data_IF_199955852248
#
_entry.id   IF_199955852248
#
_cell.length_a   1.000
_cell.length_b   1.000
_cell.length_c   1.000
_cell.angle_alpha   90.00
_cell.angle_beta   90.00
_cell.angle_gamma   90.00
#
_symmetry.space_group_name_H-M   'P 1'
#
loop_
_entity.id
_entity.type
_entity.pdbx_description
1 polymer ?
#
# COMPACT_ATOMS: atom_id res chain seq x y z
N UNK A 1 21.70 10.99 -14.53
CA UNK A 1 20.03 10.50 -14.25
C UNK A 1 20.13 10.74 -12.36
N UNK A 2 20.87 10.79 -11.72
CA UNK A 2 20.53 10.97 -10.20
C UNK A 2 20.64 12.68 -9.90
N UNK A 3 20.68 13.20 -10.71
CA UNK A 3 20.08 14.91 -10.27
C UNK A 3 18.77 15.00 -11.03
N UNK A 4 18.47 14.35 -12.22
CA UNK A 4 17.13 14.20 -12.86
C UNK A 4 16.33 13.69 -11.92
N UNK A 5 16.65 12.89 -11.09
CA UNK A 5 15.85 11.95 -10.16
C UNK A 5 15.64 13.10 -9.05
N UNK A 6 16.58 12.89 -8.47
CA UNK A 6 16.65 14.08 -7.40
C UNK A 6 15.25 15.45 -7.45
N UNK A 7 15.67 16.33 -8.62
CA UNK A 7 14.71 16.92 -9.06
C UNK A 7 13.73 16.60 -9.24
N UNK A 8 13.29 15.85 -10.01
CA UNK A 8 12.03 14.94 -9.87
C UNK A 8 11.46 14.94 -8.32
N UNK A 9 11.71 14.07 -7.64
CA UNK A 9 11.25 13.93 -6.37
C UNK A 9 11.22 15.02 -5.77
N UNK A 10 12.02 16.32 -5.60
CA UNK A 10 11.72 17.48 -4.78
C UNK A 10 10.72 17.88 -5.52
N UNK A 11 10.15 18.10 -6.52
CA UNK A 11 9.33 18.66 -6.75
C UNK A 11 8.12 17.77 -6.65
N UNK A 12 7.89 17.15 -6.09
CA UNK A 12 6.79 15.73 -6.02
C UNK A 12 6.68 16.04 -4.29
N UNK A 13 7.40 16.17 -3.56
CA UNK A 13 7.72 16.26 -2.29
C UNK A 13 7.20 17.77 -2.06
N UNK A 14 7.43 18.76 -2.87
CA UNK A 14 6.77 20.03 -2.59
C UNK A 14 5.63 20.17 -3.01
N UNK A 15 5.44 19.49 -4.03
CA UNK A 15 3.71 19.08 -4.25
C UNK A 15 2.92 18.40 -3.08
N UNK A 16 3.83 17.48 -2.49
CA UNK A 16 3.10 16.92 -0.92
C UNK A 16 3.13 18.02 0.12
N UNK A 17 3.61 19.09 0.04
CA UNK A 17 3.28 20.28 1.11
C UNK A 17 5.04 20.50 2.00
N UNK A 18 5.78 19.88 1.57
CA UNK A 18 6.88 19.98 2.05
C UNK A 18 7.79 21.21 1.40
N UNK A 19 8.09 21.91 2.75
CA UNK A 19 9.03 23.08 2.05
C UNK A 19 10.51 23.02 2.69
N UNK A 20 11.91 23.75 1.88
CA UNK A 20 12.87 23.61 2.22
C UNK A 20 12.92 24.11 4.11
N UNK A 21 13.86 23.06 4.73
CA UNK A 21 14.26 23.31 6.23
C UNK A 21 12.76 22.17 7.04
N UNK A 22 11.95 21.68 6.30
CA UNK A 22 11.20 20.93 6.81
C UNK A 22 12.14 19.56 6.87
N UNK A 23 11.48 18.78 8.08
CA UNK A 23 12.19 17.79 8.47
C UNK A 23 11.51 16.01 8.21
N UNK A 24 12.45 15.47 7.34
CA UNK A 24 12.07 14.03 6.51
C UNK A 24 12.39 12.95 7.90
N UNK A 25 11.58 12.26 8.51
CA UNK A 25 12.44 11.00 8.76
C UNK A 25 11.85 9.74 8.38
N UNK A 26 12.94 9.04 7.38
CA UNK A 26 12.72 8.27 6.61
C UNK A 26 12.77 6.62 7.33
N UNK A 27 11.83 5.94 7.56
CA UNK A 27 11.92 4.41 8.31
C UNK A 27 11.36 3.49 7.17
N UNK A 28 12.12 3.29 6.34
CA UNK A 28 12.09 2.52 5.51
C UNK A 28 13.59 1.54 4.76
N UNK A 29 14.11 0.77 4.45
CA UNK A 29 14.94 -0.07 4.68
C UNK A 29 15.77 0.72 3.59
N UNK A 30 17.20 0.80 4.18
CA UNK A 30 18.50 1.69 2.84
C UNK A 30 19.38 0.40 2.66
N UNK A 31 18.68 -0.49 1.94
CA UNK A 31 19.73 -1.56 1.01
C UNK A 31 19.32 -1.73 0.10
N UNK A 32 18.89 -2.24 -0.36
CA UNK A 32 18.41 -2.86 -2.17
C UNK A 32 16.87 -1.99 -2.67
N UNK A 33 16.44 -1.80 -1.29
CA UNK A 33 15.47 -1.17 -1.73
C UNK A 33 15.49 0.21 -1.70
N UNK A 34 15.43 0.91 -3.31
CA UNK A 34 15.74 2.15 -3.46
C UNK A 34 14.63 3.00 -3.31
N UNK A 35 13.70 3.07 -2.73
CA UNK A 35 12.41 3.66 -2.65
C UNK A 35 13.14 5.07 -1.49
N UNK A 36 14.02 4.30 -0.45
CA UNK A 36 14.25 4.80 0.41
C UNK A 36 15.44 6.32 -0.52
N UNK A 37 16.43 5.48 -1.28
CA UNK A 37 17.64 6.19 -1.16
C UNK A 37 16.92 7.35 -2.17
N UNK A 38 15.91 7.41 -2.83
CA UNK A 38 15.22 8.13 -4.24
C UNK A 38 14.62 9.59 -2.89
N UNK A 39 13.97 8.95 -1.75
CA UNK A 39 13.64 9.73 -0.84
C UNK A 39 14.51 10.58 -0.60
N UNK A 40 15.63 10.04 -0.12
CA UNK A 40 16.81 10.94 0.90
C UNK A 40 16.92 12.12 -0.70
N UNK A 41 17.85 11.61 -1.80
CA UNK A 41 17.52 12.11 -2.87
C UNK A 41 16.73 13.32 -2.86
N UNK A 42 15.89 12.82 -3.23
CA UNK A 42 14.67 14.17 -3.05
C UNK A 42 14.71 15.28 -1.86
N UNK A 43 14.31 14.50 -0.78
CA UNK A 43 14.87 15.46 0.42
C UNK A 43 15.77 16.39 0.34
N UNK A 44 17.09 16.02 0.16
CA UNK A 44 18.43 17.04 0.40
C UNK A 44 18.34 17.73 -1.61
N UNK A 45 17.80 17.63 -2.19
CA UNK A 45 17.18 18.59 -3.14
C UNK A 45 16.38 19.34 -3.12
N UNK A 46 15.59 18.91 -1.82
CA UNK A 46 14.80 20.13 -1.87
C UNK A 46 15.33 21.24 -0.80
N UNK A 47 16.10 20.73 -0.32
CA UNK A 47 17.01 21.55 0.55
C UNK A 47 16.11 21.42 2.15
N UNK A 48 15.17 20.31 2.24
CA UNK A 48 14.63 19.74 3.53
C UNK A 48 15.93 18.57 4.11
N UNK A 49 15.68 18.51 5.71
CA UNK A 49 16.87 17.64 6.44
C UNK A 49 15.90 16.69 6.08
N UNK A 50 16.65 15.34 5.97
CA UNK A 50 16.37 14.11 5.74
C UNK A 50 17.04 13.46 7.35
N UNK A 51 16.43 12.65 7.97
CA UNK A 51 16.90 11.49 8.98
C UNK A 51 16.43 10.20 8.29
N UNK A 52 17.80 9.31 7.60
CA UNK A 52 17.99 8.04 7.16
C UNK A 52 17.59 7.34 8.07
N UNK A 53 16.93 6.95 9.06
CA UNK A 53 16.22 6.17 10.20
C UNK A 53 16.61 4.26 9.86
N UNK A 54 16.28 4.02 8.69
CA UNK A 54 15.74 3.06 8.30
C UNK A 54 14.16 2.29 9.16
N UNK A 55 14.25 0.99 9.17
CA UNK A 55 13.54 0.30 9.71
C UNK A 55 13.70 -1.26 9.24
N UNK A 56 12.84 -2.49 9.86
CA UNK A 56 13.53 -3.94 9.36
C UNK A 56 14.16 -4.16 10.10
N UNK A 57 14.82 -4.31 10.86
CA UNK A 57 15.25 -4.85 12.66
C UNK A 57 14.76 -4.78 13.85
N UNK A 58 14.85 -5.86 14.33
CA UNK A 58 14.04 -6.11 15.45
C UNK A 58 14.52 -4.91 16.77
N UNK A 59 13.42 -4.60 17.29
CA UNK A 59 13.07 -3.36 18.11
C UNK A 59 13.46 -2.44 17.51
N UNK A 60 13.50 -1.93 16.27
CA UNK A 60 13.41 -0.88 15.62
C UNK A 60 12.60 0.31 15.32
N UNK A 61 11.27 -0.09 15.66
CA UNK A 61 10.12 0.43 15.81
C UNK A 61 9.63 1.14 17.43
N UNK A 62 10.53 0.65 18.02
CA UNK A 62 10.27 1.47 19.77
C UNK A 62 10.96 2.43 19.49
N UNK A 63 12.50 1.78 18.89
CA UNK A 63 13.31 3.51 18.51
C UNK A 63 12.83 4.48 17.89
N UNK A 64 12.13 3.76 16.59
CA UNK A 64 11.32 5.37 16.11
C UNK A 64 10.26 5.67 16.53
N UNK A 65 9.47 5.44 17.41
CA UNK A 65 9.11 5.89 18.54
C UNK A 65 9.56 7.04 19.30
N UNK A 66 10.43 6.91 20.25
CA UNK A 66 11.12 7.41 20.51
C UNK A 66 11.91 8.60 20.32
N UNK A 67 13.00 8.43 18.93
CA UNK A 67 13.12 9.26 17.89
C UNK A 67 12.31 10.37 17.45
N UNK A 68 10.88 9.44 16.84
CA UNK A 68 9.90 10.49 16.59
C UNK A 68 9.56 11.73 17.07
N UNK A 69 9.24 11.51 18.74
CA UNK A 69 9.08 12.51 20.09
C UNK A 69 10.10 13.12 20.58
N UNK A 70 11.41 12.83 19.91
CA UNK A 70 12.66 13.69 20.27
C UNK A 70 12.70 14.66 19.33
N UNK A 71 12.55 14.13 18.09
CA UNK A 71 13.18 15.35 17.03
C UNK A 71 11.57 15.67 16.65
N UNK A 72 10.88 15.29 16.31
CA UNK A 72 9.21 16.17 15.99
C UNK A 72 9.66 16.38 14.47
N UNK A 73 9.88 15.82 13.68
CA UNK A 73 9.87 15.73 12.51
C UNK A 73 8.47 16.37 11.82
N UNK A 74 8.66 17.22 10.78
CA UNK A 74 7.59 17.40 9.93
C UNK A 74 7.01 16.55 8.89
N UNK A 75 7.67 15.70 8.95
CA UNK A 75 7.28 14.28 7.73
C UNK A 75 7.70 13.04 7.83
N UNK A 76 7.12 12.36 7.52
CA UNK A 76 7.29 10.94 7.50
C UNK A 76 7.21 9.97 6.45
N UNK A 77 8.15 9.22 5.85
CA UNK A 77 8.13 8.42 5.07
C UNK A 77 8.46 7.01 5.11
N UNK A 78 7.15 5.95 5.08
CA UNK A 78 7.43 4.29 5.45
C UNK A 78 6.31 3.72 4.51
N UNK A 79 5.91 2.09 4.44
CA UNK A 79 4.82 1.84 4.17
C UNK A 79 3.51 2.08 5.31
N UNK A 80 2.52 2.02 4.70
CA UNK A 80 1.20 2.06 5.93
C UNK A 80 0.96 0.90 6.42
N UNK A 81 1.26 0.11 6.32
CA UNK A 81 1.58 -1.05 7.57
C UNK A 81 2.45 -1.30 8.41
N UNK A 82 3.69 -0.51 8.28
CA UNK A 82 4.79 -0.22 9.03
C UNK A 82 4.05 1.23 10.49
N UNK A 83 3.53 2.14 9.83
CA UNK A 83 2.58 2.90 10.00
C UNK A 83 1.59 3.01 11.26
N UNK A 84 1.14 1.69 11.04
CA UNK A 84 0.33 1.26 11.73
C UNK A 84 0.73 0.19 13.27
N UNK A 85 1.52 -0.33 12.88
CA UNK A 85 2.31 -0.68 13.26
C UNK A 85 2.91 -0.07 14.78
N UNK A 86 4.03 0.88 14.15
CA UNK A 86 4.38 2.14 14.69
C UNK A 86 3.54 2.75 15.72
N UNK A 87 2.32 2.97 15.44
CA UNK A 87 1.17 3.66 16.28
C UNK A 87 1.27 2.54 17.48
N UNK A 88 0.58 1.45 17.59
CA UNK A 88 0.28 0.08 18.26
C UNK A 88 1.73 0.71 19.15
N UNK A 89 3.36 0.51 19.05
CA UNK A 89 4.03 0.07 19.54
C UNK A 89 4.23 1.46 20.06
N UNK A 90 4.29 2.59 19.82
CA UNK A 90 4.51 4.19 20.40
C UNK A 90 3.99 3.81 21.67
N UNK A 91 2.42 3.63 21.48
CA UNK A 91 1.05 3.72 22.44
C UNK A 91 1.39 2.48 23.83
N UNK A 92 2.02 1.81 23.12
CA UNK A 92 2.69 0.35 24.03
C UNK A 92 4.09 0.63 24.91
N UNK A 93 4.68 1.60 24.21
CA UNK A 93 6.05 2.43 24.76
C UNK A 93 5.70 3.82 25.97
N UNK A 94 4.29 3.98 25.88
CA UNK A 94 3.60 5.32 26.31
C UNK A 94 4.24 6.79 25.65
N UNK A 95 4.25 6.76 24.44
CA UNK A 95 3.77 7.93 23.48
C UNK A 95 2.61 7.87 22.91
N UNK A 96 2.68 9.05 22.65
CA UNK A 96 1.35 9.64 22.19
C UNK A 96 1.48 9.68 20.44
N UNK A 97 1.29 8.96 19.61
CA UNK A 97 1.45 9.49 18.31
C UNK A 97 1.36 10.77 17.41
N UNK A 98 -0.08 11.61 17.99
CA UNK A 98 -0.15 12.42 17.38
C UNK A 98 0.46 13.70 18.27
N UNK A 99 1.15 13.55 19.45
CA UNK A 99 1.96 14.07 19.67
C UNK A 99 3.52 14.53 18.69
N UNK A 100 3.73 13.70 18.31
CA UNK A 100 5.34 13.62 17.24
C UNK A 100 5.40 14.99 16.31
N UNK A 101 4.22 15.48 16.18
CA UNK A 101 4.41 17.24 15.35
C UNK A 101 4.24 16.95 14.00
N UNK A 102 4.01 15.55 13.60
CA UNK A 102 3.72 15.11 11.91
C UNK A 102 2.74 15.80 11.27
N UNK A 103 3.01 16.69 10.61
CA UNK A 103 2.15 17.71 9.25
C UNK A 103 1.19 16.21 8.31
N UNK A 104 2.43 15.71 7.64
CA UNK A 104 2.67 15.43 6.19
C UNK A 104 3.32 13.71 6.12
N UNK A 105 2.52 12.43 6.22
CA UNK A 105 2.87 10.74 6.10
C UNK A 105 2.55 10.69 4.59
N UNK A 106 3.67 10.22 3.92
CA UNK A 106 3.66 9.37 2.62
C UNK A 106 4.49 7.99 2.45
N UNK A 107 3.53 7.55 1.84
CA UNK A 107 3.83 6.36 1.79
C UNK A 107 3.58 5.00 0.46
N UNK A 108 5.22 4.47 0.62
CA UNK A 108 4.77 3.59 -0.48
C UNK A 108 4.98 2.17 -0.18
N UNK A 109 5.48 1.50 -1.38
CA UNK A 109 5.59 0.05 -1.68
C UNK A 109 4.81 -1.26 -1.41
N UNK A 110 3.05 -0.87 -0.72
CA UNK A 110 2.52 -1.79 -1.04
C UNK A 110 0.79 -0.43 -0.83
N UNK A 111 -0.25 -1.28 -1.06
CA UNK A 111 -1.00 -0.81 -1.02
C UNK A 111 -1.55 -0.03 0.27
N UNK A 112 -2.51 1.04 0.55
CA UNK A 112 -2.95 1.13 1.56
C UNK A 112 -3.29 2.90 1.85
N UNK A 113 -2.44 3.18 1.25
CA UNK A 113 -2.38 5.08 1.56
C UNK A 113 -3.83 5.47 1.17
N UNK A 114 -3.82 5.23 -0.22
CA UNK A 114 -5.15 5.29 -1.19
C UNK A 114 -6.59 4.72 -0.31
N UNK A 115 -6.43 3.49 0.16
CA UNK A 115 -7.81 2.71 0.94
C UNK A 115 -8.01 4.01 2.23
N UNK A 116 -9.51 4.10 2.16
CA UNK A 116 -9.98 5.17 2.87
C UNK A 116 -10.31 4.05 4.00
N UNK A 117 -10.09 3.16 4.45
CA UNK A 117 -10.21 2.22 6.28
C UNK A 117 -9.00 3.12 6.34
N UNK A 118 -7.81 2.61 5.65
CA UNK A 118 -6.56 2.47 5.97
C UNK A 118 -5.59 4.02 6.38
N UNK A 119 -6.11 5.05 5.37
CA UNK A 119 -5.70 6.00 5.22
C UNK A 119 -5.97 7.06 6.78
N UNK A 120 -7.80 7.17 7.01
CA UNK A 120 -8.72 7.51 7.83
C UNK A 120 -7.84 7.00 9.17
N UNK A 121 -7.51 5.71 9.30
CA UNK A 121 -6.83 5.29 10.97
C UNK A 121 -5.29 5.65 11.05
N UNK A 122 -4.76 5.68 10.27
CA UNK A 122 -3.06 6.20 10.43
C UNK A 122 -3.50 7.90 10.53
N UNK A 123 -4.51 8.65 9.45
CA UNK A 123 -4.53 9.75 9.78
C UNK A 123 -4.87 10.05 11.59
N UNK A 124 -6.01 9.48 12.09
CA UNK A 124 -5.96 9.41 13.04
C UNK A 124 -5.50 9.46 14.16
N UNK A 125 -4.52 8.01 14.21
CA UNK A 125 -3.31 7.91 15.24
C UNK A 125 -2.19 8.90 15.26
N UNK A 126 -2.04 9.68 14.16
CA UNK A 126 -1.07 10.54 14.07
C UNK A 126 -1.21 12.21 14.17
N UNK A 127 -2.79 12.55 13.77
CA UNK A 127 -3.02 14.18 13.36
C UNK A 127 -2.26 14.33 12.17
N UNK A 128 -1.91 13.59 11.16
CA UNK A 128 -1.65 14.12 9.95
C UNK A 128 -1.88 13.59 8.22
N UNK A 129 -1.78 14.46 7.66
CA UNK A 129 -2.55 14.50 6.42
C UNK A 129 -1.58 12.81 5.79
N UNK A 130 -2.30 12.28 4.86
CA UNK A 130 -1.76 10.85 4.59
C UNK A 130 -1.79 11.18 2.95
N UNK A 131 -0.56 11.05 2.39
CA UNK A 131 -0.49 10.69 0.77
C UNK A 131 -0.13 9.35 0.09
N UNK A 132 -0.51 8.89 -0.87
CA UNK A 132 -0.09 7.82 -1.38
C UNK A 132 1.20 8.07 -2.67
N UNK A 133 1.82 7.25 -2.47
CA UNK A 133 2.86 7.67 -3.35
C UNK A 133 3.37 6.14 -4.25
N UNK A 134 4.21 6.23 -5.09
CA UNK A 134 4.30 4.86 -5.92
C UNK A 134 5.44 4.93 -6.79
N UNK A 135 6.58 3.75 -7.34
CA UNK A 135 6.44 3.68 -8.75
C UNK A 135 7.28 2.23 -8.66
N UNK A 136 7.89 2.04 -9.32
CA UNK A 136 9.04 0.58 -9.36
C UNK A 136 10.61 0.95 -9.10
N UNK A 137 11.68 0.00 -9.45
CA UNK A 137 12.22 0.47 -8.81
C UNK A 137 13.26 0.79 -10.16
N UNK A 138 12.91 0.01 -10.91
CA UNK A 138 13.30 -0.24 -12.82
C UNK A 138 12.90 1.04 -13.37
N UNK A 139 11.61 1.85 -12.80
CA UNK A 139 11.66 3.20 -13.68
C UNK A 139 12.03 4.44 -12.78
N UNK A 140 12.02 4.59 -11.37
CA UNK A 140 12.73 5.61 -10.65
C UNK A 140 12.81 4.89 -9.16
N UNK A 141 13.79 5.81 -8.48
CA UNK A 141 13.72 5.01 -7.40
C UNK A 141 12.81 5.09 -6.02
N UNK A 142 11.94 6.50 -6.25
CA UNK A 142 11.03 6.67 -5.40
C UNK A 142 9.65 6.89 -6.21
N UNK A 143 9.23 7.54 -6.69
CA UNK A 143 7.96 7.67 -6.91
C UNK A 143 8.19 8.66 -8.48
N UNK A 144 6.88 8.34 -9.54
CA UNK A 144 6.47 9.25 -10.19
C UNK A 144 5.20 8.84 -10.78
N UNK A 145 4.74 8.95 -9.01
CA UNK A 145 3.10 8.17 -8.77
C UNK A 145 2.70 8.77 -7.78
N UNK A 146 2.07 10.01 -7.35
CA UNK A 146 2.26 10.77 -6.11
C UNK A 146 0.37 11.29 -5.54
N UNK A 147 0.18 11.91 -4.78
CA UNK A 147 -0.75 12.49 -4.00
C UNK A 147 0.53 13.79 -3.83
N UNK A 148 -0.33 15.07 -3.73
CA UNK A 148 -0.12 15.83 -3.14
C UNK A 148 -1.24 16.89 -2.09
N UNK A 149 -0.55 17.56 -1.52
CA UNK A 149 -1.26 18.44 0.11
C UNK A 149 -2.87 18.82 -0.04
N UNK A 150 -3.27 19.08 -2.01
CA UNK A 150 -4.66 19.15 -1.79
C UNK A 150 -5.40 18.14 -2.47
N UNK A 151 -4.74 17.10 -3.28
CA UNK A 151 -5.40 15.83 -4.06
C UNK A 151 -5.60 14.87 -3.09
N UNK A 152 -6.78 14.33 -3.18
CA UNK A 152 -6.86 12.49 -2.73
C UNK A 152 -6.04 11.82 -3.71
N UNK A 153 -6.05 10.67 -3.58
CA UNK A 153 -5.07 10.04 -4.54
C UNK A 153 -3.86 10.16 -5.26
N UNK A 154 -3.48 9.40 -6.51
CA UNK A 154 -2.52 9.61 -6.79
C UNK A 154 -2.44 10.43 -8.04
N UNK A 155 -1.46 11.33 -8.40
CA UNK A 155 -1.29 11.91 -9.81
C UNK A 155 -0.43 11.00 -10.88
N UNK A 156 -0.38 11.37 -11.74
CA UNK A 156 0.68 10.65 -12.98
C UNK A 156 1.69 11.77 -13.39
N UNK A 157 2.73 11.53 -12.69
CA UNK A 157 4.25 12.89 -13.35
C UNK A 157 3.96 13.06 -14.28
N UNK A 158 3.09 13.08 -15.55
CA UNK A 158 3.76 12.65 -17.05
C UNK A 158 4.83 13.25 -17.77
N UNK A 159 5.03 14.30 -16.80
CA UNK A 159 6.46 14.83 -17.28
C UNK A 159 8.17 14.60 -16.66
N UNK A 160 7.73 13.73 -15.59
CA UNK A 160 9.14 12.98 -14.97
C UNK A 160 8.79 11.61 -15.44
N UNK A 161 8.07 10.41 -15.44
CA UNK A 161 8.00 9.23 -16.46
C UNK A 161 6.74 9.51 -17.13
N UNK A 162 6.46 8.89 -18.50
CA UNK A 162 5.39 9.07 -19.01
C UNK A 162 4.64 7.88 -19.10
N UNK A 163 3.54 7.67 -18.87
CA UNK A 163 2.69 6.58 -18.29
C UNK A 163 1.44 6.47 -19.00
N UNK A 164 1.06 5.61 -19.32
CA UNK A 164 -0.01 4.89 -20.01
C UNK A 164 -0.86 3.76 -19.04
N UNK A 165 -2.56 4.19 -19.12
CA UNK A 165 -3.04 2.89 -18.18
C UNK A 165 -3.96 1.85 -19.71
N UNK A 166 -2.88 0.69 -19.82
CA UNK A 166 -3.51 -0.34 -20.66
C UNK A 166 -3.82 -1.75 -20.68
N UNK A 167 -4.83 -1.89 -21.25
CA UNK A 167 -5.33 -3.09 -20.93
C UNK A 167 -4.24 -4.29 -21.08
N UNK A 168 -4.55 -5.56 -20.08
CA UNK A 168 -3.20 -6.18 -19.55
C UNK A 168 -3.33 -7.14 -20.47
N UNK A 169 -4.20 -7.52 -21.65
CA UNK A 169 -4.05 -8.64 -22.16
C UNK A 169 -3.59 -7.83 -23.54
N UNK A 170 -3.78 -6.85 -24.30
CA UNK A 170 -3.42 -6.28 -25.66
C UNK A 170 -2.31 -5.11 -25.66
N UNK A 171 -2.42 -4.36 -24.47
CA UNK A 171 -1.62 -3.63 -23.99
C UNK A 171 -1.74 -2.16 -24.88
N UNK A 172 -2.95 -2.23 -25.28
CA UNK A 172 -3.59 -0.72 -26.13
C UNK A 172 -3.94 0.12 -24.64
N UNK A 173 -3.98 1.16 -24.65
CA UNK A 173 -4.19 2.55 -23.72
C UNK A 173 -5.55 2.39 -23.77
N UNK A 174 -6.39 2.29 -22.54
CA UNK A 174 -7.75 2.33 -22.03
C UNK A 174 -8.35 3.77 -22.05
N UNK A 175 -9.21 4.16 -22.55
CA UNK A 175 -10.09 5.47 -22.14
C UNK A 175 -10.21 6.06 -20.66
N UNK A 176 -10.06 7.04 -20.11
CA UNK A 176 -10.33 7.52 -18.67
C UNK A 176 -11.63 6.86 -18.37
N UNK A 177 -11.94 6.60 -16.79
CA UNK A 177 -12.81 5.76 -16.20
C UNK A 177 -12.70 4.26 -15.74
N UNK A 178 -11.84 3.60 -16.97
CA UNK A 178 -11.25 2.41 -17.33
C UNK A 178 -10.38 2.04 -16.21
N UNK A 179 -10.56 0.20 -15.80
CA UNK A 179 -9.39 -0.37 -15.36
C UNK A 179 -8.52 -0.39 -16.19
N UNK A 180 -7.12 -0.51 -15.81
CA UNK A 180 -5.91 -1.56 -16.66
C UNK A 180 -4.56 -0.99 -15.83
N UNK A 181 -3.58 -1.86 -16.71
CA UNK A 181 -1.83 -1.47 -16.36
C UNK A 181 -1.41 -0.83 -16.06
N UNK A 182 -0.60 -0.30 -15.69
CA UNK A 182 0.21 1.16 -15.64
C UNK A 182 1.42 0.84 -16.49
N UNK A 183 1.65 1.33 -17.58
CA UNK A 183 2.72 1.26 -18.68
C UNK A 183 3.51 2.89 -18.96
N UNK A 184 5.01 2.44 -18.43
CA UNK A 184 5.89 3.16 -18.14
C UNK A 184 7.04 3.73 -19.29
N UNK A 185 7.34 4.91 -18.99
CA UNK A 185 8.16 4.99 -20.07
C UNK A 185 8.51 6.56 -19.67
N UNK A 186 10.69 5.95 -20.25
CA UNK A 186 11.59 7.15 -18.92
C UNK A 186 11.24 8.68 -20.24
N UNK A 187 11.64 9.48 -19.86
CA UNK A 187 11.96 10.45 -20.67
C UNK A 187 13.11 11.13 -20.40
N UNK A 188 13.86 10.78 -19.53
CA UNK A 188 15.24 11.78 -19.43
C UNK A 188 16.13 10.94 -19.07
N UNK A 189 15.86 9.15 -18.40
CA UNK A 189 17.42 8.43 -18.28
C UNK A 189 17.82 7.82 -19.35
N UNK A 190 18.92 8.13 -18.90
CA UNK A 190 19.96 7.69 -20.15
C UNK A 190 20.30 6.40 -19.76
N UNK A 191 20.93 5.92 -18.88
CA UNK A 191 21.41 4.60 -18.33
C UNK A 191 20.14 3.84 -18.26
N UNK A 192 19.84 2.71 -18.43
CA UNK A 192 18.75 1.27 -18.86
C UNK A 192 17.60 2.04 -18.98
N UNK A 193 17.37 2.96 -20.30
CA UNK A 193 16.00 3.56 -20.42
C UNK A 193 15.01 2.31 -20.57
N UNK A 194 13.65 2.57 -20.23
CA UNK A 194 12.61 1.45 -20.19
C UNK A 194 11.65 2.87 -21.07
N UNK A 195 11.47 1.47 -22.24
CA UNK A 195 9.92 2.58 -23.25
C UNK A 195 9.05 0.90 -22.69
N UNK A 196 7.26 2.18 -22.67
CA UNK A 196 6.93 0.83 -22.18
C UNK A 196 6.47 -0.35 -21.21
N UNK A 197 7.47 -0.24 -20.26
CA UNK A 197 7.93 -1.10 -18.83
C UNK A 197 6.55 -1.34 -18.39
N UNK A 198 5.74 -2.21 -18.86
CA UNK A 198 4.94 -2.97 -18.05
C UNK A 198 4.88 -3.43 -16.65
N UNK A 199 4.02 -2.37 -15.74
CA UNK A 199 4.21 -2.44 -14.44
C UNK A 199 3.87 -4.08 -13.52
N UNK A 200 2.96 -4.14 -14.41
CA UNK A 200 1.68 -5.86 -13.84
C UNK A 200 0.74 -5.47 -12.21
N UNK A 201 0.75 -3.90 -12.41
CA UNK A 201 -0.41 -3.19 -10.88
C UNK A 201 -1.09 -3.20 -11.59
N UNK A 202 -2.72 -3.07 -11.17
CA UNK A 202 -4.15 -2.84 -11.73
C UNK A 202 -4.21 -1.78 -10.97
N UNK A 203 -4.39 -0.08 -11.85
CA UNK A 203 -5.47 0.67 -11.40
C UNK A 203 -6.67 0.96 -12.93
N UNK A 204 -6.86 2.29 -11.70
CA UNK A 204 -7.73 2.90 -12.74
C UNK A 204 -7.67 4.90 -12.88
N UNK A 205 -7.67 5.06 -14.00
CA UNK A 205 -7.67 6.61 -14.06
C UNK A 205 -8.48 7.42 -14.54
N UNK A 206 -8.09 8.38 -14.45
CA UNK A 206 -9.16 9.88 -14.39
C UNK A 206 -8.65 10.96 -14.77
N UNK A 207 -8.97 11.60 -16.09
CA UNK A 207 -8.56 13.05 -16.59
C UNK A 207 -9.70 14.27 -15.54
N UNK A 208 -9.19 15.46 -15.81
CA UNK A 208 -10.07 16.33 -15.09
C UNK A 208 -10.05 17.27 -14.24
N UNK A 209 -10.14 18.62 -14.05
CA UNK A 209 -10.01 19.59 -13.20
C UNK A 209 -9.80 18.97 -11.70
N UNK A 210 -8.52 19.40 -10.93
CA UNK A 210 -8.01 19.43 -9.80
C UNK A 210 -7.97 20.33 -8.90
N UNK A 211 -8.08 20.14 -7.44
CA UNK A 211 -8.01 21.77 -6.46
C UNK A 211 -7.12 22.19 -6.61
N UNK A 212 -5.81 21.37 -6.50
CA UNK A 212 -4.37 21.76 -7.10
C UNK A 212 -3.39 22.52 -7.97
N UNK A 213 -4.75 22.44 -8.84
CA UNK A 213 -4.30 23.53 -10.56
C UNK A 213 -3.70 22.45 -11.21
N UNK A 214 -3.17 21.16 -10.96
CA UNK A 214 -2.34 20.67 -11.94
C UNK A 214 -3.10 19.49 -12.86
N UNK A 215 -2.76 19.81 -14.29
CA UNK A 215 -3.67 19.17 -15.63
C UNK A 215 -2.96 17.37 -15.45
N UNK A 216 -2.08 16.90 -14.74
CA UNK A 216 -1.82 15.59 -14.88
C UNK A 216 -3.14 14.72 -14.83
N UNK A 217 -3.17 13.54 -14.98
CA UNK A 217 -4.28 12.59 -14.80
C UNK A 217 -3.81 11.96 -13.37
N UNK A 218 -4.85 10.84 -12.86
CA UNK A 218 -4.96 10.74 -11.59
C UNK A 218 -5.40 9.04 -11.62
N UNK A 219 -5.21 8.88 -10.08
CA UNK A 219 -5.42 7.28 -10.02
C UNK A 219 -6.47 7.61 -8.48
N UNK A 220 -7.62 7.78 -8.88
CA UNK A 220 -8.60 8.01 -7.68
C UNK A 220 -8.12 7.51 -6.26
N UNK A 221 -8.17 5.98 -6.56
CA UNK A 221 -8.08 5.17 -5.91
C UNK A 221 -6.42 4.44 -5.88
N UNK A 222 -5.48 5.21 -6.16
CA UNK A 222 -4.49 4.56 -6.41
C UNK A 222 -4.12 2.93 -7.17
N UNK A 223 -3.24 2.42 -6.68
CA UNK A 223 -2.55 0.76 -6.99
C UNK A 223 -3.88 0.20 -6.46
N UNK A 224 -4.61 -0.50 -6.92
CA UNK A 224 -5.63 -1.72 -6.38
C UNK A 224 -4.92 -2.61 -5.82
N UNK A 225 -4.05 -3.27 -6.50
CA UNK A 225 -3.00 -4.70 -6.55
C UNK A 225 -2.20 -4.75 -7.96
N UNK A 226 -1.77 -6.52 -7.94
CA UNK A 226 -1.04 -6.06 -9.04
C UNK A 226 -2.12 -7.60 -10.13
N UNK A 227 -1.63 -8.02 -11.29
CA UNK A 227 -2.19 -8.63 -12.35
C UNK A 227 -1.94 -10.24 -11.68
N UNK A 228 -0.81 -10.55 -11.41
CA UNK A 228 -0.25 -11.39 -10.86
C UNK A 228 -0.31 -11.75 -9.79
N UNK A 229 -1.03 -10.99 -8.96
CA UNK A 229 -1.39 -11.45 -7.19
C UNK A 229 -2.81 -11.92 -7.82
N UNK A 230 -3.51 -11.84 -8.76
CA UNK A 230 -5.07 -11.58 -8.68
C UNK A 230 -5.08 -13.71 -9.24
N UNK A 231 -6.04 -14.16 -8.05
CA UNK A 231 -6.35 -15.15 -8.26
C UNK A 231 -8.16 -15.91 -8.24
N UNK A 232 -8.39 -16.74 -9.23
CA UNK A 232 -9.01 -17.30 -9.72
C UNK A 232 -9.97 -18.33 -8.72
N UNK A 233 -11.44 -18.32 -8.51
CA UNK A 233 -12.40 -18.68 -7.53
C UNK A 233 -13.65 -19.08 -7.97
N UNK A 234 -13.65 -20.43 -7.93
CA UNK A 234 -15.12 -20.58 -9.26
C UNK A 234 -15.45 -19.98 -9.98
N UNK A 235 -14.37 -19.42 -10.78
CA UNK A 235 -14.49 -18.71 -11.97
C UNK A 235 -14.19 -17.01 -11.74
N UNK A 236 -14.73 -16.82 -10.56
CA UNK A 236 -14.39 -15.49 -9.92
C UNK A 236 -13.08 -14.88 -10.19
N UNK A 237 -12.71 -13.92 -10.71
CA UNK A 237 -10.91 -13.06 -10.55
C UNK A 237 -11.44 -12.01 -9.10
N UNK A 238 -10.53 -12.96 -7.90
CA UNK A 238 -10.21 -11.97 -6.92
C UNK A 238 -8.82 -11.29 -6.40
N UNK A 239 -8.99 -10.25 -6.04
CA UNK A 239 -7.77 -9.05 -5.94
C UNK A 239 -7.59 -9.27 -4.51
N UNK A 240 -6.36 -9.53 -3.86
CA UNK A 240 -6.38 -9.76 -2.48
C UNK A 240 -6.53 -8.25 -1.88
N UNK A 241 -6.33 -6.95 -2.50
CA UNK A 241 -6.66 -5.97 -2.66
C UNK A 241 -8.03 -5.10 -2.03
N UNK A 242 -8.49 -5.52 -2.99
CA UNK A 242 -10.30 -5.74 -2.45
C UNK A 242 -11.13 -6.31 -1.45
N UNK A 243 -10.50 -7.38 -0.96
CA UNK A 243 -9.96 -8.23 0.41
C UNK A 243 -9.84 -7.12 1.73
N UNK A 244 -8.78 -6.90 1.05
CA UNK A 244 -8.53 -5.46 2.49
C UNK A 244 -9.08 -4.20 2.33
N UNK A 245 -9.47 -4.31 1.14
CA UNK A 245 -10.44 -2.61 1.22
C UNK A 245 -11.55 -3.06 2.10
N UNK A 246 -12.18 -4.46 1.37
CA UNK A 246 -13.35 -4.88 2.55
C UNK A 246 -13.25 -5.09 3.84
N UNK A 247 -12.45 -5.45 4.17
CA UNK A 247 -12.24 -5.89 5.93
C UNK A 247 -11.72 -4.63 6.67
N UNK A 248 -10.59 -3.64 6.28
CA UNK A 248 -10.72 -2.14 7.02
C UNK A 248 -11.82 -0.93 7.08
N UNK A 249 -12.63 -1.70 6.16
CA UNK A 249 -14.07 -0.59 6.51
C UNK A 249 -14.90 -1.19 7.36
N UNK A 250 -14.73 -2.77 7.94
CA UNK A 250 -15.42 -3.42 9.25
C UNK A 250 -15.43 -2.64 10.11
N UNK A 251 -16.49 -2.25 10.99
CA UNK A 251 -16.38 -1.73 12.75
C UNK A 251 -16.33 -3.09 13.29
N UNK A 252 -15.34 -2.82 14.27
CA UNK A 252 -14.66 -3.95 14.73
C UNK A 252 -13.04 -4.90 14.30
N UNK A 253 -13.06 -4.55 13.39
CA UNK A 253 -11.54 -5.23 12.59
C UNK A 253 -10.48 -4.52 13.67
N UNK A 254 -9.58 -5.49 13.81
CA UNK A 254 -8.30 -5.46 14.99
C UNK A 254 -7.10 -5.03 14.24
N UNK A 255 -6.96 -4.93 12.74
CA UNK A 255 -6.15 -4.17 12.42
C UNK A 255 -5.15 -5.57 11.50
N UNK A 256 -5.07 -6.74 11.19
CA UNK A 256 -4.80 -8.03 10.61
C UNK A 256 -5.53 -8.92 10.40
N UNK A 257 -5.06 -9.51 8.91
CA UNK A 257 -5.81 -10.73 8.82
C UNK A 257 -5.45 -11.39 7.83
N UNK A 258 -6.18 -12.92 7.34
CA UNK A 258 -5.27 -13.60 6.26
C UNK A 258 -6.21 -13.85 5.30
N UNK A 259 -5.92 -14.51 3.92
CA UNK A 259 -6.58 -14.60 3.39
C UNK A 259 -6.10 -15.89 2.51
N UNK A 260 -7.02 -17.01 2.95
CA UNK A 260 -6.74 -18.43 2.53
C UNK A 260 -7.41 -19.17 1.55
N UNK A 261 -6.47 -19.58 0.78
CA UNK A 261 -7.16 -20.10 -0.46
C UNK A 261 -6.42 -21.77 -0.13
N UNK A 262 -8.15 -22.30 -0.37
CA UNK A 262 -7.74 -24.21 -0.12
C UNK A 262 -8.42 -24.70 -1.39
N UNK A 263 -8.57 -25.71 -1.83
CA UNK A 263 -9.25 -26.84 -2.55
C UNK A 263 -9.65 -27.99 -1.82
N UNK A 264 -10.99 -27.79 -1.41
CA UNK A 264 -11.71 -29.42 -0.56
C UNK A 264 -11.86 -29.66 -1.97
N UNK A 265 -11.67 -31.10 -2.46
CA UNK A 265 -12.22 -31.60 -3.87
C UNK A 265 -11.82 -31.05 -5.32
N UNK A 266 -13.01 -30.88 -5.95
CA UNK A 266 -12.86 -29.86 -7.23
C UNK A 266 -13.54 -28.65 -6.93
N UNK A 267 -13.27 -28.30 -5.74
CA UNK A 267 -13.55 -26.69 -5.79
C UNK A 267 -12.61 -25.92 -4.99
N UNK A 268 -12.30 -24.46 -5.04
CA UNK A 268 -11.56 -23.67 -4.58
C UNK A 268 -12.58 -23.02 -3.72
N UNK A 269 -11.80 -23.07 -2.56
CA UNK A 269 -12.68 -22.10 -1.22
C UNK A 269 -11.74 -21.09 -0.80
N UNK A 270 -12.29 -19.64 0.04
CA UNK A 270 -11.78 -18.89 -0.35
C UNK A 270 -12.14 -18.20 1.69
N UNK A 271 -11.05 -18.49 2.45
CA UNK A 271 -11.33 -18.23 3.60
C UNK A 271 -10.61 -17.34 4.34
N UNK A 272 -11.22 -15.98 4.62
CA UNK A 272 -10.59 -15.08 5.71
C UNK A 272 -10.51 -14.94 6.89
N UNK A 273 -9.54 -14.79 7.60
CA UNK A 273 -9.37 -15.54 9.13
C UNK A 273 -9.41 -13.59 9.38
N UNK A 274 -10.28 -12.84 10.07
CA UNK A 274 -9.83 -11.50 10.62
C UNK A 274 -10.07 -11.60 12.13
N UNK A 275 -8.78 -10.63 12.04
CA UNK A 275 -8.79 -10.02 14.15
C UNK A 275 -9.65 -9.39 14.40
N UNK A 276 -10.53 -9.73 15.69
CA UNK A 276 -11.55 -8.86 16.13
C UNK A 276 -10.61 -7.57 16.88
N UNK A 277 -11.18 -6.40 17.08
CA UNK A 277 -10.85 -5.56 17.80
C UNK A 277 -10.69 -5.67 19.03
N UNK A 278 -9.52 -5.35 19.96
CA UNK A 278 -10.26 -5.78 21.59
C UNK A 278 -11.59 -5.80 22.29
N UNK A 279 -12.09 -4.56 22.12
CA UNK A 279 -12.98 -4.49 22.57
C UNK A 279 -14.25 -5.02 21.80
N UNK A 280 -14.15 -5.46 20.74
CA UNK A 280 -15.26 -6.89 20.28
C UNK A 280 -14.98 -7.64 20.77
N UNK A 281 -14.13 -8.36 20.76
CA UNK A 281 -13.62 -9.78 21.40
C UNK A 281 -14.17 -9.70 22.96
N UNK A 282 -13.58 -8.67 23.56
CA UNK A 282 -14.34 -8.60 25.22
C UNK A 282 -15.64 -8.72 25.40
N UNK A 283 -16.29 -8.19 24.00
CA UNK A 283 -17.60 -8.50 23.66
C UNK A 283 -18.44 -9.81 23.77
N UNK A 284 -17.31 -10.44 23.40
CA UNK A 284 -18.07 -12.16 23.28
C UNK A 284 -18.90 -12.32 22.57
N UNK A 285 -18.91 -13.88 22.37
CA UNK A 285 -19.58 -14.31 20.95
C UNK A 285 -20.39 -13.47 20.13
N UNK A 286 -21.45 -13.08 21.00
CA UNK A 286 -22.49 -12.41 20.00
C UNK A 286 -21.54 -11.13 19.41
N UNK A 287 -21.05 -10.48 19.57
CA UNK A 287 -20.39 -9.22 18.83
C UNK A 287 -19.37 -10.08 17.97
N UNK A 288 -19.03 -11.32 18.14
CA UNK A 288 -18.04 -11.74 17.30
C UNK A 288 -18.51 -12.56 15.86
N UNK A 289 -19.76 -13.35 16.37
CA UNK A 289 -20.70 -13.53 14.97
C UNK A 289 -21.17 -12.50 14.29
N UNK A 290 -21.59 -11.15 15.15
CA UNK A 290 -22.15 -9.99 14.33
C UNK A 290 -21.19 -9.75 13.31
N UNK A 291 -19.59 -9.65 13.50
CA UNK A 291 -18.37 -9.07 12.82
C UNK A 291 -18.16 -10.15 11.55
N UNK A 292 -18.30 -11.62 11.95
CA UNK A 292 -18.60 -12.54 10.57
C UNK A 292 -19.42 -12.28 9.66
N UNK A 293 -20.75 -11.62 10.44
CA UNK A 293 -21.55 -11.82 9.31
C UNK A 293 -21.46 -10.63 8.66
N UNK A 294 -21.32 -9.39 8.99
CA UNK A 294 -21.14 -8.30 8.57
C UNK A 294 -20.00 -8.54 7.17
N UNK A 295 -18.76 -9.23 7.89
CA UNK A 295 -17.56 -9.19 6.74
C UNK A 295 -18.20 -9.97 5.74
N UNK A 296 -18.64 -11.14 5.74
CA UNK A 296 -19.44 -12.18 5.02
C UNK A 296 -20.40 -11.28 3.78
N UNK A 297 -21.17 -10.50 4.48
CA UNK A 297 -22.12 -10.08 3.78
C UNK A 297 -21.58 -8.97 2.63
N UNK A 298 -20.11 -8.22 3.56
CA UNK A 298 -19.36 -7.16 2.19
C UNK A 298 -18.50 -7.67 1.51
N UNK A 299 -18.11 -8.72 1.72
CA UNK A 299 -17.51 -9.57 0.84
C UNK A 299 -18.01 -10.19 -0.70
N UNK A 300 -19.29 -10.78 -0.09
CA UNK A 300 -20.27 -11.19 -0.91
C UNK A 300 -20.82 -9.96 -2.04
N UNK A 301 -20.96 -8.54 -1.48
CA UNK A 301 -21.02 -7.71 -2.30
C UNK A 301 -20.17 -6.79 -3.14
N UNK A 302 -18.99 -7.39 -2.77
CA UNK A 302 -17.55 -6.95 -3.43
C UNK A 302 -16.84 -7.47 -4.51
N UNK A 303 -16.87 -9.19 -3.84
CA UNK A 303 -16.29 -10.02 -5.13
C UNK A 303 -17.06 -10.97 -5.50
N UNK A 304 -18.81 -10.60 -5.30
CA UNK A 304 -19.60 -11.61 -6.22
C UNK A 304 -20.01 -12.94 -5.52
N UNK A 305 -19.15 -13.58 -4.80
CA UNK A 305 -18.68 -15.13 -4.59
C UNK A 305 -18.66 -15.10 -2.48
N UNK A 306 -19.35 -15.90 -2.67
CA UNK A 306 -18.67 -16.28 -0.86
C UNK A 306 -17.93 -16.55 -0.48
N UNK A 307 -17.37 -16.10 0.39
CA UNK A 307 -15.98 -16.46 1.27
C UNK A 307 -16.48 -16.85 2.43
N UNK A 308 -15.98 -17.67 2.86
CA UNK A 308 -16.13 -18.13 4.92
C UNK A 308 -15.08 -17.06 5.63
N UNK A 309 -15.33 -16.93 6.61
CA UNK A 309 -15.04 -15.71 7.62
C UNK A 309 -14.84 -16.87 8.62
N UNK A 310 -13.52 -17.01 9.59
CA UNK A 310 -13.59 -17.03 10.46
C UNK A 310 -12.60 -15.59 11.04
N UNK A 311 -13.66 -15.40 12.55
CA UNK A 311 -12.92 -14.37 13.43
C UNK A 311 -12.12 -15.04 14.28
N UNK A 312 -10.84 -14.26 14.43
CA UNK A 312 -9.99 -14.70 16.05
C UNK A 312 -9.53 -14.01 16.66
N UNK A 313 -8.98 -14.05 17.76
CA UNK A 313 -8.77 -13.14 18.82
C UNK A 313 -7.81 -11.90 18.37
N UNK A 314 -7.61 -10.75 19.08
CA UNK A 314 -6.35 -9.73 18.59
C UNK A 314 -4.87 -10.66 19.12
N UNK A 315 -4.30 -10.14 17.89
CA UNK A 315 -2.64 -10.78 18.02
C UNK A 315 -2.25 -11.53 17.74
N UNK A 316 -3.55 -12.83 16.84
CA UNK A 316 -2.99 -14.07 16.94
C UNK A 316 -2.09 -13.98 15.38
N UNK A 317 -2.27 -12.93 14.66
CA UNK A 317 -1.33 -12.61 13.70
C UNK A 317 0.10 -11.70 13.56
N UNK A 318 1.24 -12.32 13.29
CA UNK A 318 1.91 -11.52 13.46
C UNK A 318 2.31 -10.34 12.74
N UNK A 319 2.57 -9.32 13.17
CA UNK A 319 2.54 -7.63 12.71
C UNK A 319 3.97 -8.15 12.10
N UNK A 320 3.95 -7.06 10.74
CA UNK A 320 5.10 -6.83 9.83
C UNK A 320 6.14 -5.32 10.29
N UNK A 321 7.17 -5.51 10.30
CA UNK A 321 7.69 -4.17 10.60
C UNK A 321 7.95 -3.72 8.61
N UNK A 322 7.66 -4.33 7.66
CA UNK A 322 7.81 -3.55 6.35
C UNK A 322 6.59 -3.52 5.44
N UNK A 323 6.24 -4.84 5.03
CA UNK A 323 5.24 -4.93 3.94
C UNK A 323 4.40 -6.23 4.79
N UNK A 324 3.21 -6.05 4.86
CA UNK A 324 2.50 -7.08 4.84
C UNK A 324 2.10 -8.27 4.03
N UNK A 325 2.55 -9.75 4.31
CA UNK A 325 1.63 -11.15 3.30
C UNK A 325 0.84 -11.39 3.93
N UNK A 326 -0.50 -11.19 3.57
CA UNK A 326 -1.92 -11.73 3.85
C UNK A 326 -2.36 -12.86 3.04
N UNK A 327 -1.71 -13.39 1.93
CA UNK A 327 -2.32 -14.11 0.98
C UNK A 327 -1.44 -15.72 1.48
N UNK A 328 -2.03 -16.60 1.55
CA UNK A 328 -1.45 -18.11 1.77
C UNK A 328 -2.46 -19.15 0.69
N UNK A 329 -1.64 -19.32 -0.39
CA UNK A 329 -2.40 -19.95 -1.42
C UNK A 329 -2.15 -21.90 -1.08
N UNK A 330 -3.11 -22.40 -0.67
CA UNK A 330 -2.91 -23.79 0.07
C UNK A 330 -2.77 -24.31 -0.93
N UNK A 331 -3.58 -24.21 -2.22
CA UNK A 331 -3.85 -25.10 -2.93
C UNK A 331 -2.31 -25.76 -3.74
N UNK A 332 -2.44 -26.99 -3.49
CA UNK A 332 -0.74 -27.42 -3.97
C UNK A 332 -0.65 -27.98 -5.69
N UNK A 333 -0.71 -26.51 -6.32
CA UNK A 333 -1.04 -26.97 -7.57
C UNK A 333 0.49 -27.33 -8.17
N UNK A 334 1.42 -27.83 -7.69
CA UNK A 334 2.66 -28.41 -7.93
C UNK A 334 2.85 -29.93 -7.93
N UNK A 335 2.00 -30.02 -6.55
CA UNK A 335 1.74 -31.39 -6.23
C UNK A 335 0.64 -32.16 -7.14
N UNK A 336 -0.04 -31.64 -8.01
CA UNK A 336 -1.46 -31.93 -8.58
C UNK A 336 -0.75 -31.73 -10.06
N UNK A 337 0.49 -31.41 -10.53
CA UNK A 337 0.93 -31.10 -11.60
C UNK A 337 1.99 -32.48 -11.38
N UNK A 338 2.87 -32.46 -10.55
CA UNK A 338 3.76 -33.55 -10.42
C UNK A 338 3.09 -34.87 -10.43
N UNK A 339 2.01 -35.05 -9.77
CA UNK A 339 0.95 -36.05 -9.86
C UNK A 339 0.58 -36.76 -11.00
N UNK A 340 0.37 -35.71 -11.84
CA UNK A 340 -0.24 -36.00 -13.68
C UNK A 340 1.26 -36.58 -13.95
N UNK A 341 2.00 -35.53 -14.27
CA UNK A 341 3.29 -36.29 -14.62
C UNK A 341 4.18 -37.41 -14.51
N UNK A 342 3.79 -37.69 -13.20
CA UNK A 342 4.17 -39.17 -12.79
C UNK A 342 3.18 -40.16 -13.15
N UNK A 343 1.57 -39.80 -13.50
CA UNK A 343 0.82 -40.99 -13.55
C UNK A 343 0.73 -41.22 -15.36
N UNK A 344 1.86 -40.50 -16.31
CA UNK A 344 1.59 -40.97 -17.64
C UNK A 344 3.10 -41.17 -18.11
N UNK A 345 3.77 -42.32 -17.10
CA UNK A 345 5.20 -42.66 -17.49
C UNK A 345 4.47 -43.80 -17.21
#
# INVERSE_FOLDING_TARGET
DWDAIANAHARILWGMGLRPGDAVFIAAIFSLYMGSWGTLAGVERLHAKAFPFGAGAPGMTARAAMWLDLMRPSAFYSTPSFALHLAEVARAEGFDPAAFGLKTMFFSGEPGASVPGVRDRIAAAFGARVIDCGSMAEVTPFMNIAGTAETDGMLLWQDVVYTEVCDPATFRRVPYGQRGTPVYTHLERTSQPMIRLVSGDLTQWEDGPMPCGRTYPRLPHGIFGRIDDMFTIRGENVYPSEIDAAVNELAGYGGEHRIVITRDGAMDELLIRIEAAPAIHAAGPSALCALSDAAAQKLLRMLGLRARVEIVAPGTFPRTDFKARRVIDDRDVFRELNARLAGHA
#
